data_IF_186840423297
#
_entry.id   IF_186840423297
#
_cell.length_a   1.000
_cell.length_b   1.000
_cell.length_c   1.000
_cell.angle_alpha   90.00
_cell.angle_beta   90.00
_cell.angle_gamma   90.00
#
_symmetry.space_group_name_H-M   'P 1'
#
loop_
_entity.id
_entity.type
_entity.pdbx_description
1 polymer ?
#
# COMPACT_ATOMS: atom_id res chain seq x y z
N UNK A 1 -17.25 -9.28 -10.00
CA UNK A 1 -16.11 -9.35 -9.41
C UNK A 1 -16.15 -9.25 -7.69
N UNK A 2 -14.85 -10.20 -7.28
CA UNK A 2 -14.92 -10.31 -5.69
C UNK A 2 -13.65 -9.73 -5.54
N UNK A 3 -13.28 -8.90 -4.36
CA UNK A 3 -12.34 -8.42 -3.83
C UNK A 3 -11.80 -10.06 -2.70
N UNK A 4 -10.73 -9.76 -3.32
CA UNK A 4 -9.53 -11.26 -2.66
C UNK A 4 -8.63 -10.64 -1.96
N UNK A 5 -8.13 -10.32 -0.38
CA UNK A 5 -7.08 -9.78 -0.12
C UNK A 5 -5.68 -10.79 -0.42
N UNK A 6 -4.86 -9.85 -0.86
CA UNK A 6 -3.35 -10.32 -1.03
C UNK A 6 -2.55 -10.64 -0.01
N UNK A 7 -1.70 -11.84 0.69
CA UNK A 7 -1.28 -11.45 1.73
C UNK A 7 0.44 -10.70 1.82
N UNK A 8 0.44 -9.80 2.07
CA UNK A 8 1.86 -8.70 2.16
C UNK A 8 2.66 -9.19 3.04
N UNK A 9 3.69 -9.24 2.56
CA UNK A 9 5.02 -9.52 3.35
C UNK A 9 5.71 -8.56 3.10
N UNK A 10 6.61 -8.44 4.18
CA UNK A 10 8.13 -7.35 4.05
C UNK A 10 9.13 -7.98 3.02
N UNK A 11 9.59 -7.08 1.84
CA UNK A 11 9.84 -7.59 0.92
C UNK A 11 9.50 -7.55 -0.27
N UNK A 12 7.89 -7.58 -0.29
CA UNK A 12 7.50 -8.23 -1.35
C UNK A 12 7.66 -7.06 -2.89
N UNK A 13 7.59 -7.35 -4.10
CA UNK A 13 8.29 -6.52 -5.36
C UNK A 13 7.15 -5.00 -4.97
N UNK A 14 7.55 -4.41 -5.43
CA UNK A 14 6.16 -3.24 -5.47
C UNK A 14 5.59 -3.02 -6.56
N UNK A 15 5.87 -3.22 -8.04
CA UNK A 15 5.15 -3.69 -8.73
C UNK A 15 4.01 -4.76 -8.80
N UNK A 16 3.75 -5.91 -7.75
CA UNK A 16 3.28 -6.53 -7.20
C UNK A 16 2.09 -5.81 -6.72
N UNK A 17 2.06 -4.47 -6.17
CA UNK A 17 1.43 -3.98 -4.92
C UNK A 17 0.81 -2.45 -5.64
N UNK A 18 1.42 -2.18 -6.70
CA UNK A 18 1.09 -0.80 -7.57
C UNK A 18 -0.18 -0.93 -8.06
N UNK A 19 -1.30 0.13 -7.76
CA UNK A 19 -2.73 -0.24 -8.22
C UNK A 19 -4.12 -0.60 -7.74
N UNK A 20 -3.22 -1.16 -6.86
CA UNK A 20 -4.35 -2.43 -6.04
C UNK A 20 -4.75 -1.59 -4.64
N UNK A 21 -6.07 -2.16 -4.63
CA UNK A 21 -6.33 -1.21 -3.15
C UNK A 21 -5.85 -1.86 -1.97
N UNK A 22 -5.87 -0.87 -0.74
CA UNK A 22 -5.52 -0.77 0.77
C UNK A 22 -6.33 -0.38 1.28
N UNK A 23 -6.20 -0.96 2.27
CA UNK A 23 -6.59 -0.62 3.67
C UNK A 23 -5.57 -0.57 4.77
N UNK A 24 -5.60 0.13 5.83
CA UNK A 24 -4.54 0.18 7.17
C UNK A 24 -5.11 1.20 8.33
N UNK A 25 -4.24 0.99 9.14
CA UNK A 25 -4.40 2.36 10.13
C UNK A 25 -3.75 3.52 9.63
N UNK A 26 -3.82 4.63 9.68
CA UNK A 26 -2.35 5.63 9.36
C UNK A 26 -2.59 6.93 11.42
N UNK A 27 -1.58 6.81 11.67
CA UNK A 27 -1.62 6.98 13.16
C UNK A 27 -2.95 6.79 13.77
N UNK A 28 -3.30 5.69 13.86
CA UNK A 28 -4.52 4.95 14.65
C UNK A 28 -6.30 5.22 14.00
N UNK A 29 -5.84 6.09 12.62
CA UNK A 29 -6.75 6.34 12.02
C UNK A 29 -6.62 5.33 10.53
N UNK A 30 -8.49 5.07 10.60
CA UNK A 30 -8.69 3.56 9.63
C UNK A 30 -8.62 4.51 7.84
N UNK A 31 -7.70 4.30 7.34
CA UNK A 31 -7.71 4.79 5.74
C UNK A 31 -7.88 3.46 4.84
N UNK A 32 -8.65 4.04 3.52
CA UNK A 32 -8.08 2.97 2.44
C UNK A 32 -7.79 3.98 1.10
N UNK A 33 -7.21 3.34 0.39
CA UNK A 33 -7.43 3.75 -1.01
C UNK A 33 -6.49 2.95 -2.32
N UNK A 34 -6.36 3.22 -3.12
CA UNK A 34 -5.61 2.49 -4.12
C UNK A 34 -4.10 3.21 -3.98
N UNK A 35 -3.24 2.15 -4.09
CA UNK A 35 -1.26 2.43 -3.99
C UNK A 35 -1.05 3.04 -5.32
N UNK A 36 -0.33 3.95 -5.35
CA UNK A 36 0.53 4.30 -6.25
C UNK A 36 1.89 4.80 -5.82
N UNK A 37 2.99 4.78 -6.91
CA UNK A 37 4.34 5.55 -6.73
C UNK A 37 4.34 6.11 -6.84
N UNK A 38 4.90 7.37 -5.55
CA UNK A 38 4.90 8.68 -5.54
C UNK A 38 6.61 9.56 -6.14
N UNK A 39 6.66 10.65 -6.49
CA UNK A 39 8.17 10.77 -6.66
C UNK A 39 9.50 10.43 -5.96
N UNK A 40 8.86 10.02 -4.26
CA UNK A 40 10.01 9.35 -3.63
C UNK A 40 10.28 8.46 -3.35
N UNK A 41 9.81 7.53 -4.49
CA UNK A 41 10.16 6.21 -4.16
C UNK A 41 9.20 5.39 -3.08
N UNK A 42 8.20 5.81 -2.76
CA UNK A 42 7.39 5.24 -1.80
C UNK A 42 5.82 4.79 -2.64
N UNK A 43 5.14 3.76 -2.08
CA UNK A 43 3.98 3.55 -2.74
C UNK A 43 2.73 3.90 -1.33
N UNK A 44 2.16 5.39 -1.77
CA UNK A 44 1.64 6.18 -1.04
C UNK A 44 -0.52 6.19 -1.53
N UNK A 45 -1.08 6.15 -0.62
CA UNK A 45 -2.34 6.31 -0.85
C UNK A 45 -2.63 8.02 -1.29
N UNK A 46 -3.66 8.23 -2.21
CA UNK A 46 -3.72 10.06 -2.55
C UNK A 46 -4.94 10.29 -1.71
N UNK A 47 -4.82 10.91 -0.92
CA UNK A 47 -5.86 11.72 -0.21
C UNK A 47 -6.04 13.36 -0.39
N UNK A 48 -7.02 14.26 -0.35
CA UNK A 48 -7.01 15.65 -0.54
C UNK A 48 -6.23 16.45 -0.14
N UNK A 49 -5.42 15.94 0.63
CA UNK A 49 -4.67 16.95 1.33
C UNK A 49 -3.06 16.27 0.63
N UNK A 50 -2.56 15.26 -0.04
CA UNK A 50 -1.77 15.37 -0.39
C UNK A 50 -1.29 13.28 -0.48
N UNK A 51 -0.51 12.74 -0.79
CA UNK A 51 0.57 11.83 -0.80
C UNK A 51 0.58 11.31 0.43
N UNK A 52 0.01 10.12 0.76
CA UNK A 52 0.26 9.49 2.62
C UNK A 52 1.52 8.43 1.79
N UNK A 53 2.40 8.40 2.57
CA UNK A 53 3.77 7.05 2.12
C UNK A 53 3.27 5.96 3.38
N UNK A 54 3.05 4.85 2.46
CA UNK A 54 2.21 3.76 3.69
C UNK A 54 3.73 2.61 3.28
N UNK A 55 4.26 2.67 1.84
CA UNK A 55 5.19 1.47 1.82
C UNK A 55 6.41 2.62 1.27
N UNK A 56 7.46 2.02 2.00
CA UNK A 56 8.65 2.51 1.51
C UNK A 56 9.45 1.53 0.08
N UNK A 57 9.86 2.15 -0.85
CA UNK A 57 10.73 1.28 -1.78
C UNK A 57 12.44 1.31 -1.24
N UNK A 58 12.79 -0.23 -0.78
CA UNK A 58 14.35 -0.16 -1.28
C UNK A 58 15.05 -0.16 -2.60
N UNK A 59 16.23 0.14 -2.44
CA UNK A 59 16.85 0.30 -3.97
C UNK A 59 16.48 -1.21 -5.01
N UNK A 60 16.45 -2.29 -4.59
CA UNK A 60 16.26 -3.96 -4.89
C UNK A 60 14.80 -3.91 -5.23
N UNK A 61 13.67 -2.85 -5.25
CA UNK A 61 12.51 -3.09 -5.71
C UNK A 61 11.63 -3.30 -4.74
N UNK A 62 12.14 -3.94 -3.41
CA UNK A 62 11.26 -4.38 -2.55
C UNK A 62 9.91 -3.08 -1.52
N UNK A 63 9.07 -3.63 -1.21
CA UNK A 63 8.07 -2.68 -0.69
C UNK A 63 8.50 -3.31 0.84
N UNK A 64 8.53 -2.17 1.77
CA UNK A 64 8.77 -2.14 3.59
C UNK A 64 7.38 -1.37 4.08
N UNK A 65 6.65 -2.22 4.88
CA UNK A 65 5.86 -0.70 5.70
C UNK A 65 6.18 0.91 6.57
N UNK A 66 5.99 1.63 6.35
CA UNK A 66 6.22 2.53 7.66
C UNK A 66 5.35 2.25 8.45
N UNK A 67 6.03 1.34 9.37
CA UNK A 67 5.53 1.10 10.87
C UNK A 67 5.41 1.78 11.84
N UNK A 68 6.40 3.18 11.89
CA UNK A 68 6.05 4.50 12.38
C UNK A 68 4.62 5.13 12.38
N UNK A 69 3.84 4.89 11.46
CA UNK A 69 2.38 5.26 10.71
C UNK A 69 1.39 4.42 10.32
N UNK A 70 2.01 3.38 10.24
CA UNK A 70 0.94 2.33 9.19
C UNK A 70 1.09 1.28 9.98
N UNK A 71 -0.17 0.69 10.43
CA UNK A 71 -0.84 -0.44 11.18
C UNK A 71 -1.62 -1.17 10.49
N UNK A 72 -2.32 -2.30 10.74
CA UNK A 72 -3.04 -3.33 10.08
C UNK A 72 -3.38 -3.51 8.92
N UNK A 73 -1.91 -3.58 8.23
CA UNK A 73 -2.09 -3.32 6.66
C UNK A 73 -2.16 -4.51 5.72
N UNK A 74 -3.43 -4.17 4.83
CA UNK A 74 -3.92 -5.11 4.05
C UNK A 74 -3.73 -4.80 2.79
N UNK A 75 -3.64 -5.37 1.63
CA UNK A 75 -3.73 -5.40 0.57
C UNK A 75 -4.99 -6.33 -0.70
N UNK A 76 -5.39 -6.15 -1.30
CA UNK A 76 -6.40 -6.73 -2.47
C UNK A 76 -6.26 -6.43 -3.54
N UNK A 77 -6.95 -7.48 -4.57
CA UNK A 77 -7.00 -7.19 -5.64
C UNK A 77 -8.28 -7.76 -6.21
N UNK A 78 -8.99 -7.02 -7.01
CA UNK A 78 -10.10 -7.08 -8.00
C UNK A 78 -9.75 -8.34 -8.63
N UNK A 79 -10.70 -9.29 -8.58
CA UNK A 79 -10.43 -11.27 -9.22
C UNK A 79 -12.10 -10.76 -10.47
N UNK A 80 -12.24 -11.18 -11.50
CA UNK A 80 -12.92 -12.02 -12.19
C UNK A 80 -13.35 -12.70 -11.78
N UNK A 81 -15.05 -13.16 -11.36
CA UNK A 81 -15.49 -14.67 -11.05
C UNK A 81 -15.49 -15.52 -12.66
#
# INVERSE_FOLDING_TARGET
>A
MTLKELPYQDGTNWKELGGKPAIFNWNGKPMAGILYLDGFSNLAVRELSGYMPVLYIWPDDTAHVNVKCVTDFHVFSFVED
#
